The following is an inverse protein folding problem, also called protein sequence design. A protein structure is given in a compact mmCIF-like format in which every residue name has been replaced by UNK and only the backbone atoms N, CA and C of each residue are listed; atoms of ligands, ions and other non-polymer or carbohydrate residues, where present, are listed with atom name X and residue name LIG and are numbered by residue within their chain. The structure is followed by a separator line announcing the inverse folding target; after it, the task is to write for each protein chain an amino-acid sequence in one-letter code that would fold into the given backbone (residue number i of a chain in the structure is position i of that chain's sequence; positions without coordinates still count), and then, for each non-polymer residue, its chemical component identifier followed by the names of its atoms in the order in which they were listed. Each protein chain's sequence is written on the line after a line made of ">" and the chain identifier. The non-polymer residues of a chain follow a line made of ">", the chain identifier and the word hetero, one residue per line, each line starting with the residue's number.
data_IF_531214957427
#
_entry.id   IF_531214957427
#
_cell.length_a   1.000
_cell.length_b   1.000
_cell.length_c   1.000
_cell.angle_alpha   90.00
_cell.angle_beta   90.00
_cell.angle_gamma   90.00
#
_symmetry.space_group_name_H-M   'P 1'
#
loop_
_entity.id
_entity.type
_entity.pdbx_description
1 polymer ?
#
# COMPACT_ATOMS: atom_id res chain seq x y z
N UNK A 1 2.18 -97.38 18.17
CA UNK A 1 2.23 -96.02 17.00
C UNK A 1 1.73 -95.05 18.47
N UNK A 2 2.50 -94.19 18.57
CA UNK A 2 2.31 -93.09 19.34
C UNK A 2 2.57 -91.78 18.40
N UNK A 3 2.98 -91.34 17.20
CA UNK A 3 3.86 -90.71 16.62
C UNK A 3 3.13 -89.56 15.89
N UNK A 4 1.51 -89.81 15.83
CA UNK A 4 1.25 -88.70 14.88
C UNK A 4 0.55 -87.66 15.72
N UNK A 5 -0.26 -87.49 16.50
CA UNK A 5 -0.95 -86.82 17.39
C UNK A 5 0.44 -85.43 18.03
N UNK A 6 1.58 -85.84 18.65
CA UNK A 6 2.32 -84.91 19.07
C UNK A 6 2.39 -83.89 17.37
N UNK A 7 2.54 -84.36 16.26
CA UNK A 7 2.91 -83.65 15.14
C UNK A 7 2.19 -82.56 14.80
N UNK A 8 0.63 -83.03 14.94
CA UNK A 8 -0.70 -81.82 14.98
C UNK A 8 -0.67 -80.93 16.08
N UNK A 9 -0.42 -81.37 17.10
CA UNK A 9 -0.17 -80.31 18.20
C UNK A 9 0.76 -79.21 17.92
N UNK A 10 1.98 -79.69 17.63
CA UNK A 10 3.29 -78.78 16.68
C UNK A 10 2.81 -77.86 16.12
N UNK A 11 2.41 -78.23 14.44
CA UNK A 11 1.52 -77.34 13.82
C UNK A 11 0.29 -76.63 14.09
N UNK A 12 -0.97 -77.28 15.04
CA UNK A 12 -1.61 -75.80 15.53
C UNK A 12 -0.85 -75.08 16.31
N UNK A 13 -0.17 -75.54 16.63
CA UNK A 13 0.91 -73.97 17.67
C UNK A 13 1.29 -72.90 17.11
N UNK A 14 2.19 -73.57 15.97
CA UNK A 14 3.00 -72.20 15.02
C UNK A 14 1.85 -71.90 14.06
N UNK A 15 0.60 -72.15 13.67
CA UNK A 15 -0.64 -71.36 13.27
C UNK A 15 -1.37 -70.33 13.94
N UNK A 16 -1.31 -70.52 15.20
CA UNK A 16 -1.90 -69.79 16.34
C UNK A 16 -0.55 -68.79 16.55
N UNK A 17 0.40 -68.68 16.74
CA UNK A 17 1.52 -68.22 16.84
C UNK A 17 1.58 -66.93 15.58
N UNK A 18 1.45 -68.06 14.33
CA UNK A 18 1.71 -66.93 13.19
C UNK A 18 0.12 -65.82 13.04
N UNK A 19 -0.57 -66.16 13.41
CA UNK A 19 -2.13 -65.40 13.17
C UNK A 19 -2.17 -64.25 14.23
N UNK A 20 -1.38 -64.42 15.44
CA UNK A 20 -1.64 -63.47 17.07
C UNK A 20 -0.65 -62.50 16.71
N UNK A 21 1.13 -63.15 15.65
CA UNK A 21 1.57 -61.77 15.31
C UNK A 21 0.79 -61.35 13.83
N UNK A 22 0.22 -61.55 13.27
CA UNK A 22 0.12 -60.65 12.33
C UNK A 22 -0.87 -59.82 12.47
N UNK A 23 -1.87 -60.42 13.50
CA UNK A 23 -2.83 -59.21 14.27
C UNK A 23 -2.55 -58.09 15.02
N UNK A 24 -0.97 -58.15 15.65
CA UNK A 24 -0.01 -57.19 16.11
C UNK A 24 0.32 -56.55 15.08
N UNK A 25 0.99 -57.19 13.99
CA UNK A 25 1.59 -56.17 13.64
C UNK A 25 0.77 -55.12 12.17
N UNK A 26 -0.58 -56.04 12.39
CA UNK A 26 -1.41 -55.15 11.95
C UNK A 26 -2.09 -53.78 12.73
N UNK A 27 -2.32 -54.05 13.77
CA UNK A 27 -2.63 -53.11 14.91
C UNK A 27 -1.53 -52.17 14.96
N UNK A 28 -0.46 -53.00 14.97
CA UNK A 28 0.94 -51.71 15.10
C UNK A 28 0.44 -50.78 13.57
N UNK A 29 0.78 -51.56 12.87
CA UNK A 29 0.44 -50.39 11.80
C UNK A 29 -0.62 -49.40 10.87
N UNK A 30 -1.84 -50.17 11.88
CA UNK A 30 -3.39 -49.26 11.66
C UNK A 30 -2.84 -47.69 12.83
N UNK A 31 -2.37 -48.15 13.78
CA UNK A 31 -2.03 -47.19 15.10
C UNK A 31 -0.79 -45.77 14.15
N UNK A 32 -0.12 -46.52 13.94
CA UNK A 32 1.23 -45.71 13.24
C UNK A 32 0.91 -44.87 12.11
N UNK A 33 -0.32 -45.19 11.24
CA UNK A 33 -0.89 -44.55 10.42
C UNK A 33 -1.58 -43.75 10.60
N UNK A 34 -2.83 -43.65 12.07
CA UNK A 34 -3.39 -42.98 12.81
C UNK A 34 -2.69 -41.86 13.62
N UNK A 35 -1.55 -41.99 13.98
CA UNK A 35 -0.50 -41.13 14.61
C UNK A 35 0.37 -39.88 13.62
N UNK A 36 0.51 -40.69 11.62
CA UNK A 36 1.38 -39.99 11.13
C UNK A 36 -0.05 -38.92 10.64
N UNK A 37 -1.22 -39.31 10.67
CA UNK A 37 -2.80 -38.62 9.88
C UNK A 37 -2.72 -37.44 11.17
N UNK A 38 -2.32 -37.79 12.67
CA UNK A 38 -2.84 -36.64 13.55
C UNK A 38 -1.48 -35.87 13.64
N UNK A 39 -0.70 -36.09 12.89
CA UNK A 39 1.27 -34.95 13.06
C UNK A 39 0.49 -34.60 12.05
N UNK A 40 0.35 -34.79 11.08
CA UNK A 40 -0.25 -33.83 9.78
C UNK A 40 -0.94 -32.55 10.15
N UNK A 41 -1.78 -32.37 10.93
CA UNK A 41 -2.61 -31.51 11.32
C UNK A 41 -2.07 -30.20 11.98
N UNK A 42 -0.37 -30.16 12.77
CA UNK A 42 0.33 -29.35 12.94
C UNK A 42 1.30 -28.36 11.68
N UNK A 43 0.88 -28.48 10.57
CA UNK A 43 1.51 -28.25 10.02
C UNK A 43 0.81 -26.54 8.78
N UNK A 44 -0.60 -26.39 9.69
CA UNK A 44 -1.77 -25.58 9.21
C UNK A 44 -1.14 -24.37 9.24
N UNK A 45 -0.69 -23.44 7.91
CA UNK A 45 -0.56 -21.60 8.00
C UNK A 45 -1.23 -21.31 9.20
N UNK A 46 -0.64 -20.51 9.80
CA UNK A 46 -1.32 -19.99 11.15
C UNK A 46 -2.70 -18.99 10.32
N UNK A 47 -3.07 -18.49 11.52
CA UNK A 47 -4.15 -17.43 10.71
C UNK A 47 -3.48 -16.62 10.02
N UNK A 48 -4.45 -15.88 8.73
CA UNK A 48 -3.20 -14.55 8.23
C UNK A 48 -3.25 -13.27 9.10
N UNK A 49 -1.33 -13.01 9.73
CA UNK A 49 -1.82 -11.65 9.94
C UNK A 49 -2.24 -10.69 9.41
N UNK A 50 -2.80 -9.97 10.30
CA UNK A 50 -3.82 -8.86 9.49
C UNK A 50 -2.52 -7.46 9.11
N UNK A 51 -3.09 -7.34 8.19
CA UNK A 51 -2.06 -6.26 7.46
C UNK A 51 -2.36 -5.21 7.84
N UNK A 52 -1.20 -4.40 8.68
CA UNK A 52 -0.95 -3.00 9.24
C UNK A 52 -1.30 -1.81 8.33
N UNK A 53 -2.32 -0.90 8.90
CA UNK A 53 -2.93 0.21 8.05
C UNK A 53 -1.96 1.37 8.21
N UNK A 54 -1.72 2.13 7.46
CA UNK A 54 -0.86 3.56 7.45
C UNK A 54 -1.96 5.04 7.11
N UNK A 55 -1.67 5.67 7.02
CA UNK A 55 -2.44 7.05 6.56
C UNK A 55 -1.40 8.14 6.82
N UNK A 56 -1.41 9.35 6.38
CA UNK A 56 -1.05 10.67 6.67
C UNK A 56 -0.83 11.31 8.08
N UNK A 57 -1.69 10.53 9.20
CA UNK A 57 -2.21 11.16 10.15
C UNK A 57 -3.29 11.91 10.13
N UNK A 58 -3.50 12.51 11.63
CA UNK A 58 -5.06 13.46 10.78
C UNK A 58 -4.89 14.87 10.91
N UNK A 59 -3.95 15.15 9.88
CA UNK A 59 -3.87 16.46 9.73
C UNK A 59 -3.34 17.47 10.89
N UNK A 60 -4.20 18.92 10.56
CA UNK A 60 -3.74 19.43 11.83
C UNK A 60 -4.90 19.23 12.41
N UNK A 61 -4.13 19.17 13.48
CA UNK A 61 -5.01 19.14 14.83
C UNK A 61 -5.67 20.23 16.17
N UNK A 62 -5.13 21.49 15.47
CA UNK A 62 -5.11 23.08 15.79
C UNK A 62 -5.59 23.65 14.35
N UNK A 63 -6.47 24.43 14.40
CA UNK A 63 -6.74 25.46 13.54
C UNK A 63 -5.26 26.30 13.18
N UNK A 64 -4.75 26.21 12.13
CA UNK A 64 -3.53 26.90 12.16
C UNK A 64 -4.30 28.55 12.11
N UNK A 65 -2.70 29.24 13.06
CA UNK A 65 -2.87 30.58 12.64
C UNK A 65 -3.37 31.35 11.86
N UNK A 66 -3.88 32.18 11.19
CA UNK A 66 -4.41 32.69 9.97
C UNK A 66 -3.39 33.39 9.64
N UNK A 67 -2.97 32.56 8.16
CA UNK A 67 -1.87 33.37 7.49
C UNK A 67 -1.91 34.97 6.95
N UNK A 68 -0.90 35.48 7.77
CA UNK A 68 -1.25 36.73 7.55
C UNK A 68 -0.86 37.49 5.87
N UNK A 69 -0.52 36.84 5.14
CA UNK A 69 -0.70 36.77 4.02
C UNK A 69 -2.02 36.61 3.45
N UNK A 70 -1.86 37.92 2.14
CA UNK A 70 -3.24 37.92 1.32
C UNK A 70 -3.62 36.34 1.00
N UNK A 71 -5.28 36.53 1.28
CA UNK A 71 -5.57 35.26 0.22
C UNK A 71 -5.41 35.35 -0.78
N UNK A 72 -5.28 34.23 -1.74
CA UNK A 72 -5.25 33.93 -2.68
C UNK A 72 -6.69 33.31 -3.61
N UNK A 73 -6.64 33.69 -5.32
CA UNK A 73 -7.79 33.36 -5.22
C UNK A 73 -8.20 31.75 -5.74
N UNK A 74 -9.35 31.52 -5.54
CA UNK A 74 -9.94 30.24 -5.74
C UNK A 74 -9.43 29.36 -6.56
N UNK A 75 -9.03 27.74 -6.74
CA UNK A 75 -8.37 26.67 -7.55
C UNK A 75 -9.60 25.74 -7.41
N UNK A 76 -9.81 25.02 -8.22
CA UNK A 76 -10.47 23.93 -8.49
C UNK A 76 -9.58 23.15 -8.59
N UNK A 77 -9.57 22.22 -7.24
CA UNK A 77 -8.46 20.69 -7.64
C UNK A 77 -9.34 19.38 -8.08
N UNK A 78 -9.00 19.01 -9.61
CA UNK A 78 -9.39 17.71 -9.87
C UNK A 78 -8.74 16.22 -9.31
N UNK A 79 -9.21 15.28 -8.88
CA UNK A 79 -8.94 14.37 -8.23
C UNK A 79 -7.61 13.74 -9.17
N UNK A 80 -6.81 13.33 -7.69
CA UNK A 80 -5.20 12.91 -8.20
C UNK A 80 -5.55 11.42 -8.82
N UNK A 81 -4.92 11.58 -10.48
CA UNK A 81 -4.82 10.72 -11.17
C UNK A 81 -3.76 9.47 -10.26
N UNK A 82 -3.54 8.39 -10.52
CA UNK A 82 -2.86 7.55 -10.59
C UNK A 82 -2.09 6.81 -11.95
N UNK A 83 -0.57 7.61 -12.23
CA UNK A 83 -0.34 6.47 -13.45
C UNK A 83 0.90 5.73 -12.75
N UNK A 84 0.81 4.32 -13.36
CA UNK A 84 1.34 3.20 -13.36
C UNK A 84 1.11 2.44 -11.79
N UNK A 85 0.09 2.42 -11.24
CA UNK A 85 -0.84 1.74 -10.13
C UNK A 85 -1.72 1.65 -9.99
N UNK A 86 -2.62 0.32 -9.99
CA UNK A 86 -4.24 0.59 -10.14
C UNK A 86 -4.65 1.58 -9.13
N UNK A 87 -5.69 2.05 -9.95
CA UNK A 87 -6.52 3.59 -8.93
C UNK A 87 -7.28 3.08 -7.53
N UNK A 88 -7.41 1.89 -7.40
CA UNK A 88 -8.16 1.31 -5.61
C UNK A 88 -6.90 0.29 -5.29
N UNK A 89 -5.80 0.49 -5.63
CA UNK A 89 -4.38 -0.37 -4.91
C UNK A 89 -3.75 0.46 -3.74
N UNK A 90 -4.32 -0.13 -2.28
CA UNK A 90 -3.66 0.22 -1.13
C UNK A 90 -2.53 -0.56 -0.72
N UNK A 91 -1.90 -0.69 -2.13
CA UNK A 91 -0.54 -1.45 -1.72
C UNK A 91 0.83 -0.14 -1.20
N UNK A 92 1.81 -1.04 -0.13
CA UNK A 92 2.89 0.02 0.39
C UNK A 92 3.64 -0.52 -0.63
N UNK A 93 4.31 0.54 -1.86
CA UNK A 93 5.10 -0.89 -2.63
C UNK A 93 6.75 -0.21 -2.22
N UNK A 94 7.50 -0.83 -2.60
CA UNK A 94 8.76 -0.84 -2.44
C UNK A 94 9.54 -0.97 -3.45
N UNK A 95 10.85 -0.63 -4.21
CA UNK A 95 11.63 -0.72 -5.04
C UNK A 95 12.89 -1.37 -4.48
N UNK A 96 13.72 -2.14 -4.64
CA UNK A 96 15.22 -2.66 -4.59
C UNK A 96 16.17 -1.80 -5.48
N UNK A 97 16.80 -0.91 -5.69
CA UNK A 97 17.11 -0.15 -6.59
C UNK A 97 18.98 -0.85 -6.56
N UNK A 98 19.19 -1.12 -5.89
CA UNK A 98 20.33 -1.74 -5.70
C UNK A 98 20.33 -3.23 -6.64
N UNK A 99 18.92 -4.12 -6.57
CA UNK A 99 18.98 -5.54 -7.50
C UNK A 99 18.36 -5.16 -8.35
N UNK A 100 16.97 -4.29 -8.46
CA UNK A 100 16.08 -4.52 -10.19
C UNK A 100 15.17 -3.50 -9.47
N UNK A 101 15.63 -2.00 -10.05
CA UNK A 101 14.80 -0.88 -9.87
C UNK A 101 13.17 -0.73 -10.54
N UNK A 102 13.33 -1.96 -11.43
CA UNK A 102 11.98 -2.12 -12.26
C UNK A 102 11.15 -2.40 -11.84
N UNK A 103 11.05 -3.22 -10.55
CA UNK A 103 10.20 -4.44 -10.46
C UNK A 103 9.51 -3.31 -9.10
N UNK A 104 7.98 -3.31 -8.72
CA UNK A 104 7.62 -2.72 -7.57
C UNK A 104 7.39 -4.14 -6.96
N UNK A 105 7.63 -3.63 -5.49
CA UNK A 105 6.89 -4.91 -4.78
C UNK A 105 6.13 -4.26 -3.82
N UNK A 106 5.18 -5.17 -3.38
CA UNK A 106 4.61 -5.13 -2.05
C UNK A 106 4.61 -5.42 -1.04
N UNK A 107 4.31 -4.51 0.13
CA UNK A 107 4.72 -5.24 1.17
C UNK A 107 3.72 -6.07 1.92
N UNK A 108 4.10 -7.43 2.33
CA UNK A 108 2.96 -8.51 2.95
C UNK A 108 1.94 -7.77 3.97
N UNK A 109 2.43 -7.49 4.64
CA UNK A 109 1.80 -7.45 5.76
C UNK A 109 1.62 -5.16 5.82
N UNK A 110 1.39 -4.88 4.87
CA UNK A 110 1.49 -3.25 5.16
C UNK A 110 0.83 -2.68 4.03
N UNK A 111 -0.36 -2.06 4.30
CA UNK A 111 -1.32 -1.44 3.52
C UNK A 111 -1.64 -0.26 3.59
N UNK A 112 -1.99 1.12 2.44
CA UNK A 112 -2.50 1.47 2.87
C UNK A 112 -3.95 2.06 3.19
N UNK A 113 -4.45 2.93 4.58
CA UNK A 113 -5.77 3.33 4.44
C UNK A 113 -6.65 3.27 3.83
N UNK A 114 -6.22 4.42 2.55
CA UNK A 114 -7.13 4.36 1.07
C UNK A 114 -5.75 4.10 0.47
N UNK A 115 -6.63 4.71 -1.10
CA UNK A 115 -5.40 4.67 -2.58
C UNK A 115 -4.06 6.01 -1.98
N UNK A 116 -3.27 5.40 -2.90
CA UNK A 116 -2.03 6.69 -2.29
C UNK A 116 -2.94 7.83 -3.31
N UNK A 117 -3.14 7.99 -4.17
CA UNK A 117 -3.75 9.34 -4.90
C UNK A 117 -4.60 10.30 -3.93
N UNK A 118 -5.27 9.60 -3.33
CA UNK A 118 -6.42 9.98 -2.51
C UNK A 118 -6.02 10.40 -1.23
N UNK A 119 -4.63 10.10 -0.17
CA UNK A 119 -3.86 10.57 0.28
C UNK A 119 -3.41 11.72 0.50
N UNK A 120 -2.85 11.41 -1.20
CA UNK A 120 -2.15 12.94 -1.97
C UNK A 120 -2.85 14.36 -1.83
N UNK A 121 -4.31 13.93 -2.47
CA UNK A 121 -4.92 14.83 -2.51
C UNK A 121 -5.61 15.48 -1.33
N UNK A 122 -5.47 14.75 -0.60
CA UNK A 122 -6.15 15.15 1.10
C UNK A 122 -5.01 15.92 1.50
N UNK A 123 -3.75 15.61 1.57
CA UNK A 123 -2.68 16.53 1.84
C UNK A 123 -2.14 17.64 1.41
N UNK A 124 -2.50 17.73 0.00
CA UNK A 124 -2.47 18.66 -1.02
C UNK A 124 -3.47 19.57 -0.60
N UNK A 125 -4.82 19.37 -0.43
CA UNK A 125 -6.29 19.86 -0.28
C UNK A 125 -6.02 20.68 0.74
N UNK A 126 -5.22 19.81 1.93
CA UNK A 126 -5.29 20.90 3.03
C UNK A 126 -4.25 21.87 3.13
N UNK A 127 -2.74 21.86 2.55
CA UNK A 127 -1.96 22.41 2.25
C UNK A 127 -2.59 23.78 1.77
N UNK A 128 -2.71 23.23 0.59
CA UNK A 128 -3.17 24.94 -0.04
C UNK A 128 -4.26 25.56 0.28
N UNK A 129 -5.25 24.61 0.83
CA UNK A 129 -6.46 25.39 2.01
C UNK A 129 -6.01 26.49 3.05
N UNK A 130 -4.89 26.56 3.40
CA UNK A 130 -4.70 27.50 4.11
C UNK A 130 -4.73 28.71 3.64
N UNK A 131 -4.80 29.23 2.65
CA UNK A 131 -4.72 30.47 2.00
C UNK A 131 -5.81 30.92 0.95
N UNK A 132 -6.61 29.75 0.15
CA UNK A 132 -7.08 29.65 -0.70
C UNK A 132 -8.30 28.46 -0.07
N UNK A 133 -9.48 28.91 -1.44
CA UNK A 133 -10.68 28.44 -1.07
C UNK A 133 -10.31 26.60 -2.07
N UNK A 134 -10.21 25.52 -1.98
CA UNK A 134 -9.98 24.65 -2.68
C UNK A 134 -11.67 23.93 -2.92
N UNK A 135 -11.72 24.41 -4.58
CA UNK A 135 -13.24 23.81 -5.13
C UNK A 135 -13.12 22.15 -5.80
N UNK A 136 -14.00 21.21 -5.71
CA UNK A 136 -13.99 20.36 -6.37
C UNK A 136 -14.51 20.49 -7.96
N UNK A 137 -13.34 19.54 -8.17
CA UNK A 137 -14.02 19.78 -9.71
C UNK A 137 -15.31 18.35 -10.42
N UNK A 138 -15.40 18.14 -9.48
CA UNK A 138 -16.79 17.50 -9.63
C UNK A 138 -18.31 17.79 -8.75
N UNK A 139 -18.14 19.06 -8.40
CA UNK A 139 -19.07 19.90 -7.39
C UNK A 139 -19.68 20.65 -8.49
N UNK A 140 -20.88 21.19 -8.48
CA UNK A 140 -21.88 22.43 -8.89
C UNK A 140 -20.74 23.68 -8.62
N UNK A 141 -19.75 23.43 -7.67
CA UNK A 141 -18.77 24.87 -7.05
C UNK A 141 -18.06 25.14 -8.47
N UNK A 142 -17.75 24.24 -9.69
CA UNK A 142 -16.96 24.12 -10.80
C UNK A 142 -17.75 25.44 -11.25
N UNK A 143 -19.31 25.07 -11.87
CA UNK A 143 -19.87 26.57 -12.27
C UNK A 143 -19.88 27.92 -11.35
N UNK A 144 -19.45 27.59 -10.19
CA UNK A 144 -19.50 29.09 -9.22
C UNK A 144 -18.12 30.00 -10.26
N UNK A 145 -18.90 31.38 -10.53
CA UNK A 145 -17.95 32.04 -10.74
C UNK A 145 -17.75 32.38 -9.59
N UNK A 146 -16.28 32.82 -9.66
CA UNK A 146 -15.26 33.74 -8.77
C UNK A 146 -14.89 35.32 -9.20
N UNK A 147 -15.42 36.50 -9.06
CA UNK A 147 -15.73 38.13 -9.99
C UNK A 147 -16.10 37.25 -11.22
N UNK A 148 -16.90 36.71 -11.70
CA UNK A 148 -17.52 36.25 -13.04
C UNK A 148 -16.63 35.26 -13.71
N UNK A 149 -15.53 34.76 -13.37
CA UNK A 149 -14.30 33.93 -14.04
C UNK A 149 -14.54 32.39 -13.35
N UNK A 150 -14.56 31.55 -14.16
CA UNK A 150 -14.38 30.38 -13.67
C UNK A 150 -13.01 30.18 -12.90
N UNK A 151 -13.03 29.42 -12.43
CA UNK A 151 -11.47 29.09 -11.20
C UNK A 151 -10.95 28.50 -12.09
N UNK A 152 -9.60 28.28 -11.90
CA UNK A 152 -8.16 28.06 -12.10
C UNK A 152 -8.23 26.31 -12.00
N UNK A 153 -8.17 25.74 -12.54
CA UNK A 153 -8.29 24.11 -12.81
C UNK A 153 -6.53 23.60 -12.27
N UNK A 154 -6.40 22.69 -11.16
CA UNK A 154 -5.43 22.02 -10.92
C UNK A 154 -5.25 20.81 -11.37
N UNK A 155 -4.67 19.78 -12.15
CA UNK A 155 -4.44 18.64 -12.66
C UNK A 155 -3.17 18.12 -11.60
N UNK A 156 -3.27 17.03 -11.14
CA UNK A 156 -2.33 16.23 -10.55
C UNK A 156 -2.42 15.12 -11.37
N UNK A 157 -0.94 13.95 -11.14
CA UNK A 157 -0.64 13.05 -12.16
C UNK A 157 0.67 12.46 -10.98
N UNK A 158 -0.07 11.57 -9.95
CA UNK A 158 0.87 10.71 -9.24
C UNK A 158 1.48 9.53 -10.05
N UNK A 159 2.83 9.92 -10.60
CA UNK A 159 3.61 9.25 -11.39
C UNK A 159 4.46 7.94 -10.69
N UNK A 160 5.13 8.14 -8.96
CA UNK A 160 5.67 7.17 -8.53
C UNK A 160 5.50 7.60 -7.50
N UNK A 161 5.12 6.47 -6.47
CA UNK A 161 4.92 6.96 -4.90
C UNK A 161 5.31 5.83 -4.34
N UNK A 162 6.47 4.98 -3.84
CA UNK A 162 6.82 3.83 -3.70
C UNK A 162 8.44 3.86 -2.43
N UNK A 163 8.89 3.25 -2.05
CA UNK A 163 10.14 3.08 -0.74
C UNK A 163 11.20 2.45 -2.09
N UNK A 164 12.28 3.59 -1.93
CA UNK A 164 13.27 2.90 -2.85
C UNK A 164 14.56 3.12 -2.05
N UNK A 165 15.41 1.65 -2.13
CA UNK A 165 16.04 1.01 -1.63
C UNK A 165 17.34 1.31 -2.20
N UNK A 166 18.27 2.16 -1.65
CA UNK A 166 19.23 2.16 -2.02
C UNK A 166 20.68 1.07 -1.72
N UNK A 167 20.43 0.17 -0.75
CA UNK A 167 21.33 -0.60 0.10
C UNK A 167 19.99 -1.45 1.05
N UNK A 168 20.68 -2.50 1.30
CA UNK A 168 19.77 -2.99 2.58
C UNK A 168 19.26 -2.35 3.63
N UNK A 169 20.02 -1.52 3.92
CA UNK A 169 19.72 -1.03 5.42
C UNK A 169 19.51 0.57 4.57
N UNK A 170 19.34 1.04 3.51
CA UNK A 170 19.12 2.30 3.65
C UNK A 170 17.98 2.37 2.05
N UNK A 171 17.20 3.35 2.42
CA UNK A 171 15.81 3.94 1.56
C UNK A 171 15.49 5.20 1.71
N UNK A 172 14.54 5.32 0.81
CA UNK A 172 13.80 6.58 0.75
C UNK A 172 12.09 6.77 0.58
N UNK A 173 11.68 7.47 0.99
CA UNK A 173 10.07 7.54 0.31
C UNK A 173 10.13 8.49 -1.03
N UNK A 174 9.58 8.70 -1.95
CA UNK A 174 10.14 8.85 -3.23
C UNK A 174 8.67 9.05 -3.96
N UNK A 175 8.28 10.61 -4.34
CA UNK A 175 6.82 11.04 -4.28
C UNK A 175 7.53 11.97 -6.02
N UNK A 176 6.50 11.20 -7.28
CA UNK A 176 6.84 11.77 -8.21
C UNK A 176 5.69 12.22 -8.77
N UNK A 177 5.52 13.43 -8.94
CA UNK A 177 3.76 13.98 -9.03
C UNK A 177 3.81 15.63 -10.04
N UNK A 178 3.42 14.91 -11.39
CA UNK A 178 3.15 15.84 -12.54
C UNK A 178 1.85 16.59 -12.34
N UNK A 179 2.48 18.13 -12.25
CA UNK A 179 1.39 19.02 -12.14
C UNK A 179 0.50 19.78 -13.32
N UNK A 180 -0.25 20.24 -13.62
CA UNK A 180 -1.11 20.71 -14.76
C UNK A 180 -1.88 22.14 -14.32
N UNK A 181 -1.54 22.89 -14.96
CA UNK A 181 -2.80 24.66 -14.25
C UNK A 181 -2.95 24.88 -15.81
N UNK A 182 -4.48 24.96 -15.84
CA UNK A 182 -5.22 25.49 -16.70
C UNK A 182 -6.36 26.51 -16.25
N UNK A 183 -6.55 27.53 -17.27
CA UNK A 183 -7.94 28.29 -17.75
C UNK A 183 -8.58 27.92 -18.27
N UNK A 184 -9.62 27.41 -17.79
CA UNK A 184 -11.24 27.64 -18.14
C UNK A 184 -11.53 28.37 -19.37
N UNK A 185 -11.70 28.72 -20.52
CA UNK A 185 -12.42 29.64 -21.15
C UNK A 185 -13.58 29.27 -22.29
N UNK A 186 -14.31 30.24 -22.72
CA UNK A 186 -15.42 29.99 -23.39
C UNK A 186 -15.45 28.90 -24.71
N UNK A 187 -13.85 29.03 -24.96
CA UNK A 187 -13.79 28.23 -26.55
C UNK A 187 -12.54 26.56 -25.84
N UNK A 188 -12.62 26.46 -24.66
CA UNK A 188 -11.84 25.45 -23.92
C UNK A 188 -10.68 25.16 -22.65
N UNK A 189 -9.81 25.20 -22.99
CA UNK A 189 -9.01 25.77 -21.69
C UNK A 189 -7.54 26.07 -22.36
N UNK A 190 -6.52 27.35 -21.81
CA UNK A 190 -6.04 27.71 -22.06
C UNK A 190 -5.26 26.89 -20.57
N UNK A 191 -3.62 26.09 -21.12
CA UNK A 191 -2.64 25.90 -20.63
C UNK A 191 -1.68 26.94 -19.91
N UNK A 192 -1.68 27.24 -18.46
CA UNK A 192 -0.92 28.15 -17.89
C UNK A 192 0.30 27.77 -17.33
N UNK A 193 0.46 26.32 -17.20
CA UNK A 193 1.94 25.85 -17.08
C UNK A 193 1.98 24.72 -16.51
N UNK A 194 2.52 23.49 -16.77
CA UNK A 194 3.16 21.88 -16.31
C UNK A 194 4.23 22.00 -15.40
N UNK A 195 4.47 21.16 -14.67
CA UNK A 195 5.60 20.41 -13.69
C UNK A 195 5.71 19.44 -13.23
N UNK A 196 7.07 18.98 -13.38
CA UNK A 196 7.01 17.86 -12.07
C UNK A 196 7.69 17.82 -10.82
N UNK A 197 7.15 17.20 -10.01
CA UNK A 197 8.02 17.29 -8.82
C UNK A 197 8.32 16.00 -8.32
N UNK A 198 9.84 15.73 -8.21
CA UNK A 198 10.47 14.41 -7.70
C UNK A 198 10.79 14.97 -6.16
N UNK A 199 9.97 14.29 -5.62
CA UNK A 199 10.74 14.52 -3.67
C UNK A 199 10.80 13.16 -3.39
N UNK A 200 12.52 12.82 -2.87
CA UNK A 200 12.73 12.12 -1.70
C UNK A 200 13.15 12.62 -0.47
N UNK A 201 12.86 11.31 0.44
CA UNK A 201 12.88 11.47 2.22
C UNK A 201 13.63 10.61 2.24
N UNK A 202 14.84 10.57 3.30
CA UNK A 202 15.09 9.47 4.19
C UNK A 202 14.06 8.68 4.68
N UNK A 203 13.96 7.75 4.50
CA UNK A 203 13.52 6.55 5.83
C UNK A 203 14.14 6.29 6.76
N UNK A 204 13.91 6.69 8.29
CA UNK A 204 14.66 6.38 9.51
C UNK A 204 15.14 4.81 9.90
N UNK A 205 13.89 3.86 9.12
CA UNK A 205 14.44 2.65 9.10
C UNK A 205 13.85 2.23 8.08
N UNK A 206 14.88 1.06 7.66
CA UNK A 206 14.74 0.09 5.98
C UNK A 206 13.62 -0.80 6.29
N UNK A 207 12.11 -0.02 6.45
CA UNK A 207 10.88 -1.15 6.52
C UNK A 207 9.53 -0.22 5.83
N UNK A 208 8.35 -1.41 6.45
CA UNK A 208 7.28 -0.51 5.82
C UNK A 208 6.75 0.70 6.55
N UNK A 209 7.42 0.61 7.71
CA UNK A 209 7.19 2.25 9.02
C UNK A 209 7.61 3.04 8.63
N UNK A 210 9.14 2.80 8.42
CA UNK A 210 9.83 4.06 7.60
C UNK A 210 9.73 4.45 6.85
N UNK A 211 9.39 3.59 5.67
CA UNK A 211 9.24 3.80 4.14
C UNK A 211 7.68 4.85 4.33
N UNK A 212 6.87 4.39 4.88
CA UNK A 212 5.55 4.82 4.86
C UNK A 212 5.47 6.50 5.50
N UNK A 213 6.03 6.57 6.40
CA UNK A 213 6.77 8.21 7.20
C UNK A 213 7.05 8.72 6.13
N UNK A 214 8.12 8.41 5.36
CA UNK A 214 9.36 8.82 4.63
C UNK A 214 8.25 8.99 3.05
N UNK A 215 7.22 8.75 2.74
CA UNK A 215 6.47 8.32 1.73
C UNK A 215 5.28 10.38 2.21
N UNK A 216 4.37 10.20 3.30
CA UNK A 216 4.25 10.93 3.86
C UNK A 216 4.95 12.54 4.02
N UNK A 217 6.09 12.73 4.26
CA UNK A 217 7.55 13.90 4.58
C UNK A 217 7.39 14.47 3.12
N UNK A 218 7.55 13.59 1.99
CA UNK A 218 7.53 13.48 0.79
C UNK A 218 6.42 14.35 0.37
N UNK A 219 5.59 13.77 0.71
CA UNK A 219 3.94 14.58 0.08
C UNK A 219 4.20 15.54 0.50
N UNK A 220 4.42 15.81 2.13
CA UNK A 220 3.73 17.30 2.51
C UNK A 220 5.13 18.44 1.93
N UNK A 221 6.59 17.65 1.44
CA UNK A 221 7.33 18.55 0.61
C UNK A 221 7.04 18.88 -0.81
N UNK A 222 6.32 17.90 -1.21
CA UNK A 222 5.52 17.87 -2.46
C UNK A 222 4.54 19.56 -2.22
N UNK A 223 3.94 19.34 -1.38
CA UNK A 223 2.28 20.06 -1.56
C UNK A 223 3.41 21.97 -1.42
N UNK A 224 4.49 21.54 -0.18
CA UNK A 224 4.97 23.30 -0.22
C UNK A 224 5.72 23.61 -1.84
N UNK A 225 6.16 22.69 -2.28
CA UNK A 225 6.62 22.96 -3.49
C UNK A 225 5.77 23.46 -4.47
N UNK A 226 4.77 22.61 -4.75
CA UNK A 226 3.76 23.14 -5.90
C UNK A 226 3.30 23.97 -5.21
N UNK A 227 2.47 24.71 -4.11
CA UNK A 227 2.51 26.24 -3.15
C UNK A 227 2.96 26.96 -3.88
N UNK A 228 4.49 26.99 -3.66
CA UNK A 228 5.39 28.11 -4.67
C UNK A 228 5.35 28.01 -5.93
N UNK A 229 5.59 27.35 -6.69
CA UNK A 229 5.27 27.01 -7.91
C UNK A 229 3.74 27.68 -8.19
N UNK A 230 2.74 27.81 -8.15
CA UNK A 230 1.74 28.17 -8.39
C UNK A 230 1.73 29.82 -7.89
N UNK A 231 2.16 30.20 -6.77
CA UNK A 231 2.69 31.88 -6.46
C UNK A 231 3.89 31.88 -7.92
N UNK A 232 4.20 31.30 -8.01
CA UNK A 232 5.37 32.02 -9.20
C UNK A 232 4.33 32.22 -10.79
N UNK A 233 3.69 30.94 -11.11
CA UNK A 233 3.04 31.33 -12.50
C UNK A 233 1.57 31.97 -12.06
N UNK A 234 1.60 32.68 -11.02
CA UNK A 234 0.41 33.68 -10.46
C UNK A 234 -0.89 33.46 -10.00
N UNK A 235 -0.71 31.92 -9.66
CA UNK A 235 -2.28 31.67 -9.23
C UNK A 235 -1.93 31.38 -7.43
#
# INVERSE_FOLDING_TARGET
>A
MPQSDEFKEYIAMLDIQRTVSGRLARRGAALACAAAVLAGCSALPGPPTRAVQYDFGPGAMATAPSDRRAPLAPLALADVESTGMPESSTSVLYRLAYADALQPRPYAAARWSQPPAVLVQQRIREHLGLRRAILSTSDAAVQARVANKRPTVLRLELEEFSQVFTSAAESAGLVRLRATVAEPTPLGENLVGQRVFIVQRPAATADAAGGTRALADATHQAARELDEWLEQVGR
#
